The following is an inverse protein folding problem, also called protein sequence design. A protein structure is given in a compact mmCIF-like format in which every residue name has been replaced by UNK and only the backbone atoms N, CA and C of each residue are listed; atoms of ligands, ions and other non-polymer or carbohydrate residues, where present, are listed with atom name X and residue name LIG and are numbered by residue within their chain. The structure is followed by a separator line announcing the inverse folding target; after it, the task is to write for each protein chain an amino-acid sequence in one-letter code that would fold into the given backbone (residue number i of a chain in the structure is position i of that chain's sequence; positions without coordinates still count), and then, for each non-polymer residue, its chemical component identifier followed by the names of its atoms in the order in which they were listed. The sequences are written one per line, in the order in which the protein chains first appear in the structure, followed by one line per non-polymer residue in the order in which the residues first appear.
data_IF_933430899292
#
_entry.id   IF_933430899292
#
_cell.length_a   1.000
_cell.length_b   1.000
_cell.length_c   1.000
_cell.angle_alpha   90.00
_cell.angle_beta   90.00
_cell.angle_gamma   90.00
#
_symmetry.space_group_name_H-M   'P 1'
#
loop_
_entity.id
_entity.type
_entity.pdbx_description
1 polymer ?
#
# COMPACT_ATOMS: atom_id res chain seq x y z
N UNK A 1 -45.31 45.26 -3.27
CA UNK A 1 -44.39 46.79 -3.42
C UNK A 1 -43.10 46.51 -4.28
N UNK A 2 -43.30 46.48 -5.19
CA UNK A 2 -42.77 46.87 -6.60
C UNK A 2 -41.01 47.71 -5.91
N UNK A 3 -40.14 47.37 -7.11
CA UNK A 3 -38.74 47.84 -7.17
C UNK A 3 -37.70 46.99 -6.98
N UNK A 4 -37.19 46.20 -8.01
CA UNK A 4 -36.42 46.40 -9.42
C UNK A 4 -34.76 46.21 -8.70
N UNK A 5 -34.21 45.62 -9.25
CA UNK A 5 -34.13 45.39 -10.72
C UNK A 5 -32.80 45.88 -11.91
N UNK A 6 -31.43 45.30 -11.64
CA UNK A 6 -31.09 45.66 -12.94
C UNK A 6 -29.38 44.99 -12.69
N UNK A 7 -28.37 44.07 -13.84
CA UNK A 7 -28.56 43.53 -14.14
C UNK A 7 -26.74 42.42 -14.26
N UNK A 8 -26.30 41.59 -14.83
CA UNK A 8 -25.76 40.64 -14.96
C UNK A 8 -24.87 41.31 -15.81
N UNK A 9 -23.19 41.13 -15.76
CA UNK A 9 -22.40 41.26 -17.01
C UNK A 9 -22.00 39.72 -17.89
N UNK A 10 -22.21 39.56 -18.73
CA UNK A 10 -22.25 38.68 -19.52
C UNK A 10 -20.73 38.40 -19.71
N UNK A 11 -20.05 37.31 -19.73
CA UNK A 11 -18.97 37.21 -19.47
C UNK A 11 -18.86 36.03 -20.84
N UNK A 12 -18.85 36.51 -22.05
CA UNK A 12 -18.51 35.23 -23.67
C UNK A 12 -16.88 35.23 -23.09
N UNK A 13 -16.50 33.92 -23.57
CA UNK A 13 -15.56 33.26 -23.53
C UNK A 13 -15.56 32.46 -25.00
N UNK A 14 -14.70 33.22 -25.71
CA UNK A 14 -14.66 33.05 -27.23
C UNK A 14 -13.70 31.77 -27.23
N UNK A 15 -14.32 30.44 -28.44
CA UNK A 15 -13.48 30.03 -28.67
C UNK A 15 -12.85 30.30 -30.23
N UNK A 16 -11.45 30.07 -29.61
CA UNK A 16 -10.18 30.51 -30.96
C UNK A 16 -10.24 28.71 -31.17
N UNK A 17 -10.81 28.11 -32.39
CA UNK A 17 -10.35 27.00 -33.31
C UNK A 17 -8.77 27.36 -33.63
N UNK A 18 -7.88 26.68 -33.44
CA UNK A 18 -6.54 26.48 -33.73
C UNK A 18 -6.38 24.59 -34.38
N UNK A 19 -6.39 24.87 -36.04
CA UNK A 19 -6.12 23.92 -36.38
C UNK A 19 -4.74 23.88 -36.30
N UNK A 20 -4.16 22.41 -35.95
CA UNK A 20 -2.62 21.72 -35.80
C UNK A 20 -2.86 20.22 -36.42
N UNK A 21 -2.08 20.11 -37.36
CA UNK A 21 -1.36 18.91 -38.15
C UNK A 21 -0.89 17.97 -37.32
N UNK A 22 -1.52 16.80 -38.20
CA UNK A 22 -1.59 15.28 -37.52
C UNK A 22 -0.35 14.64 -37.82
N UNK A 23 0.46 13.98 -37.34
CA UNK A 23 1.48 12.81 -37.75
C UNK A 23 0.69 11.51 -38.02
N UNK A 24 1.80 10.83 -38.83
CA UNK A 24 0.65 9.52 -38.89
C UNK A 24 0.98 8.29 -38.04
N UNK A 25 0.38 7.62 -38.13
CA UNK A 25 0.41 6.25 -37.01
C UNK A 25 1.34 5.19 -37.69
N UNK A 26 2.30 5.16 -36.90
CA UNK A 26 3.41 3.86 -37.16
C UNK A 26 2.14 2.35 -36.35
N UNK A 27 2.59 1.42 -37.26
CA UNK A 27 2.41 -0.07 -37.58
C UNK A 27 3.23 -0.74 -36.92
N UNK A 28 2.94 -1.05 -35.88
CA UNK A 28 3.96 -2.27 -34.65
C UNK A 28 3.08 -3.51 -35.15
N UNK A 29 3.14 -4.11 -36.44
CA UNK A 29 2.93 -5.68 -36.32
C UNK A 29 4.06 -6.47 -35.58
N UNK A 30 4.07 -7.29 -34.09
CA UNK A 30 5.08 -7.81 -33.68
C UNK A 30 4.61 -8.89 -34.36
N UNK A 31 5.44 -9.96 -34.90
CA UNK A 31 5.18 -11.23 -35.21
C UNK A 31 6.38 -12.30 -34.28
N UNK A 32 5.58 -12.96 -33.32
CA UNK A 32 6.00 -13.96 -32.17
C UNK A 32 6.06 -15.67 -32.72
N UNK A 33 7.57 -15.83 -33.20
CA UNK A 33 7.68 -17.04 -33.43
C UNK A 33 7.89 -17.89 -31.70
N UNK A 34 6.97 -18.61 -31.91
CA UNK A 34 6.81 -19.50 -30.95
C UNK A 34 8.02 -20.88 -31.04
N UNK A 35 9.14 -21.07 -29.79
CA UNK A 35 9.60 -22.56 -30.52
C UNK A 35 9.02 -23.21 -29.47
N UNK A 36 8.78 -24.62 -29.75
CA UNK A 36 7.63 -25.67 -29.52
C UNK A 36 8.95 -26.56 -28.81
N UNK A 37 9.89 -26.48 -27.57
CA UNK A 37 10.30 -27.51 -26.84
C UNK A 37 10.83 -27.37 -25.58
N UNK A 38 9.57 -27.34 -24.68
CA UNK A 38 10.20 -27.88 -23.25
C UNK A 38 8.66 -28.70 -22.72
N UNK A 39 8.72 -29.73 -22.86
CA UNK A 39 7.48 -30.37 -22.09
C UNK A 39 8.19 -31.29 -20.90
N UNK A 40 8.65 -31.47 -19.47
CA UNK A 40 8.50 -32.94 -19.15
C UNK A 40 8.42 -33.03 -17.46
N UNK A 41 8.23 -33.64 -16.31
CA UNK A 41 6.92 -33.47 -15.52
C UNK A 41 7.56 -33.72 -14.11
N UNK A 42 6.60 -34.25 -13.34
CA UNK A 42 6.66 -33.93 -11.90
C UNK A 42 7.56 -34.30 -11.16
N UNK A 43 8.09 -33.77 -9.99
CA UNK A 43 9.02 -34.28 -8.59
C UNK A 43 8.99 -33.56 -7.76
N UNK A 44 8.44 -33.86 -6.43
CA UNK A 44 8.53 -34.13 -4.89
C UNK A 44 8.88 -32.82 -4.19
N UNK A 45 7.91 -32.76 -3.59
CA UNK A 45 8.32 -31.14 -1.86
C UNK A 45 9.62 -31.44 -1.24
N UNK A 46 10.34 -30.14 -1.06
CA UNK A 46 11.53 -29.89 -0.51
C UNK A 46 10.83 -28.79 0.43
N UNK A 47 11.40 -28.85 1.70
CA UNK A 47 10.98 -27.99 2.70
C UNK A 47 11.72 -26.50 2.97
N UNK A 48 10.95 -25.70 3.10
CA UNK A 48 11.12 -23.88 3.50
C UNK A 48 12.58 -23.77 4.19
N UNK A 49 13.86 -23.89 3.55
CA UNK A 49 15.05 -23.32 4.25
C UNK A 49 15.06 -21.90 4.10
N UNK A 50 15.02 -21.47 5.19
CA UNK A 50 15.27 -19.76 5.24
C UNK A 50 16.44 -19.54 5.28
N UNK A 51 17.04 -18.58 4.42
CA UNK A 51 18.34 -17.72 4.57
C UNK A 51 19.61 -17.89 4.84
N UNK A 52 20.16 -18.62 3.95
CA UNK A 52 21.83 -19.07 3.86
C UNK A 52 22.59 -17.81 3.04
N UNK A 53 23.27 -16.67 3.40
CA UNK A 53 24.43 -15.91 2.56
C UNK A 53 25.59 -17.11 2.62
N UNK A 54 26.06 -17.04 1.30
CA UNK A 54 27.11 -18.12 1.05
C UNK A 54 27.99 -16.73 0.63
N UNK A 55 28.86 -16.29 0.95
CA UNK A 55 29.75 -15.56 0.48
C UNK A 55 31.33 -16.66 0.08
N UNK A 56 31.24 -16.73 -1.17
CA UNK A 56 32.37 -17.55 -1.62
C UNK A 56 33.31 -16.23 -2.21
N UNK A 57 34.61 -15.75 -1.38
CA UNK A 57 35.41 -14.94 -2.11
C UNK A 57 36.27 -16.50 -2.99
N UNK A 58 36.62 -16.63 -4.04
CA UNK A 58 37.89 -17.13 -4.87
C UNK A 58 38.71 -16.08 -5.19
N UNK A 59 40.21 -15.85 -4.57
CA UNK A 59 41.40 -15.44 -5.16
C UNK A 59 41.79 -16.61 -6.27
N UNK A 60 42.14 -16.14 -7.25
CA UNK A 60 42.91 -17.16 -8.31
C UNK A 60 44.19 -15.93 -9.10
N UNK A 61 45.07 -15.93 -8.79
CA UNK A 61 46.61 -15.14 -8.89
C UNK A 61 46.72 -15.66 -10.09
N UNK A 62 47.18 -15.12 -11.31
CA UNK A 62 48.92 -15.03 -11.73
C UNK A 62 48.88 -14.35 -13.23
N UNK A 63 50.08 -13.57 -12.60
CA UNK A 63 50.56 -12.71 -13.35
C UNK A 63 51.26 -12.93 -15.01
N UNK A 64 51.18 -11.78 -16.40
CA UNK A 64 52.11 -11.87 -16.78
C UNK A 64 51.92 -10.67 -17.56
N UNK A 65 53.09 -10.34 -17.72
CA UNK A 65 53.59 -8.95 -18.21
C UNK A 65 53.49 -8.62 -20.06
N UNK A 66 52.98 -7.36 -20.59
CA UNK A 66 53.75 -6.78 -21.03
C UNK A 66 52.98 -5.07 -21.51
N UNK A 67 53.82 -4.63 -21.73
CA UNK A 67 53.91 -2.47 -21.39
C UNK A 67 53.23 -1.56 -22.50
N UNK A 68 52.54 -0.94 -22.09
CA UNK A 68 52.23 0.65 -22.48
C UNK A 68 51.85 0.91 -23.73
N UNK A 69 51.38 2.31 -24.11
CA UNK A 69 50.66 3.79 -23.18
C UNK A 69 49.39 4.20 -23.85
N UNK A 70 48.44 4.66 -23.06
CA UNK A 70 48.09 5.99 -23.12
C UNK A 70 47.22 6.36 -24.58
N UNK A 71 46.13 6.83 -24.53
CA UNK A 71 45.25 7.69 -25.00
C UNK A 71 44.29 8.43 -24.16
N UNK A 72 44.07 9.06 -23.61
CA UNK A 72 43.25 9.41 -22.52
C UNK A 72 41.66 9.97 -23.84
N UNK A 73 40.53 9.62 -23.03
CA UNK A 73 39.17 9.92 -23.83
C UNK A 73 38.20 10.10 -22.48
N UNK A 74 38.24 11.32 -21.97
CA UNK A 74 37.15 11.49 -20.91
C UNK A 74 35.43 11.62 -21.69
N UNK A 75 35.01 10.34 -21.36
CA UNK A 75 33.87 10.30 -21.72
C UNK A 75 32.58 9.78 -20.06
N UNK A 76 32.53 10.37 -19.40
CA UNK A 76 31.60 10.05 -18.08
C UNK A 76 30.62 9.77 -18.58
N UNK A 77 30.15 9.04 -19.46
CA UNK A 77 28.53 8.57 -19.03
C UNK A 77 28.73 7.73 -18.11
N UNK A 78 28.25 8.53 -16.68
CA UNK A 78 27.45 8.12 -15.53
C UNK A 78 26.45 7.14 -15.91
N UNK A 79 26.59 5.62 -16.55
CA UNK A 79 25.60 5.03 -16.34
C UNK A 79 25.32 4.89 -14.74
N UNK A 80 24.33 5.05 -14.63
CA UNK A 80 23.34 4.70 -13.31
C UNK A 80 23.16 3.11 -13.79
N UNK A 81 23.99 2.10 -13.09
CA UNK A 81 23.97 0.87 -13.08
C UNK A 81 22.79 0.25 -12.37
N UNK A 82 21.78 0.37 -12.86
CA UNK A 82 20.25 -0.17 -11.67
C UNK A 82 20.86 -1.63 -11.56
N UNK A 83 21.14 -2.16 -10.48
CA UNK A 83 20.98 -2.96 -9.74
C UNK A 83 20.19 -3.80 -9.79
N UNK A 84 19.73 -4.95 -10.33
CA UNK A 84 18.30 -5.38 -10.18
C UNK A 84 18.71 -6.57 -9.16
N UNK A 85 17.64 -5.92 -8.26
CA UNK A 85 18.13 -7.77 -6.80
C UNK A 85 16.89 -8.79 -7.55
N UNK A 86 17.61 -10.11 -7.87
CA UNK A 86 17.04 -10.66 -7.75
C UNK A 86 16.22 -11.67 -6.85
N UNK A 87 14.81 -12.04 -6.22
CA UNK A 87 14.32 -12.58 -5.12
C UNK A 87 13.61 -13.05 -5.38
N UNK A 88 13.72 -14.96 -5.26
CA UNK A 88 12.43 -15.84 -5.58
C UNK A 88 11.43 -15.85 -3.95
N UNK A 89 10.57 -15.79 -4.41
CA UNK A 89 9.29 -15.87 -3.64
C UNK A 89 8.54 -17.48 -3.96
N UNK A 90 8.30 -18.27 -2.62
CA UNK A 90 7.76 -19.40 -3.62
C UNK A 90 7.63 -20.04 -4.62
N UNK A 91 9.52 -20.05 -5.29
CA UNK A 91 9.97 -20.29 -6.26
C UNK A 91 9.62 -19.47 -7.83
N UNK A 92 9.25 -18.46 -7.43
CA UNK A 92 9.04 -17.73 -8.52
C UNK A 92 10.10 -16.25 -8.02
N UNK A 93 11.16 -16.10 -9.21
CA UNK A 93 11.45 -14.90 -9.53
C UNK A 93 11.27 -13.81 -9.98
N UNK A 94 11.84 -12.75 -8.91
CA UNK A 94 11.07 -11.18 -8.74
C UNK A 94 12.19 -10.21 -9.14
N UNK A 95 12.45 -9.42 -9.95
CA UNK A 95 13.60 -8.55 -10.21
C UNK A 95 12.76 -7.26 -9.66
N UNK A 96 13.92 -6.69 -8.37
CA UNK A 96 13.54 -5.19 -7.70
C UNK A 96 14.89 -4.58 -7.97
N UNK A 97 14.10 -3.12 -8.36
CA UNK A 97 15.23 -2.10 -8.74
C UNK A 97 15.42 -1.38 -7.70
N UNK A 98 16.70 -1.53 -7.14
CA UNK A 98 17.36 -0.46 -5.95
C UNK A 98 17.73 0.30 -6.29
N UNK A 99 17.28 2.03 -5.71
CA UNK A 99 17.72 2.78 -5.66
C UNK A 99 18.79 3.06 -4.83
N UNK A 100 19.81 3.36 -5.44
CA UNK A 100 21.11 3.83 -4.49
C UNK A 100 21.09 5.20 -3.89
N UNK A 101 20.62 5.26 -2.77
CA UNK A 101 20.66 6.06 -1.53
C UNK A 101 22.31 6.71 -2.09
N UNK A 102 22.09 7.91 -2.08
CA UNK A 102 23.66 8.65 -1.83
C UNK A 102 23.79 8.94 -1.00
N UNK A 103 25.15 8.48 -0.70
CA UNK A 103 25.86 8.05 0.57
C UNK A 103 26.11 9.35 1.52
N UNK A 104 24.91 10.20 2.06
CA UNK A 104 25.39 10.92 3.11
C UNK A 104 26.10 10.91 4.27
N UNK A 105 27.84 10.34 4.43
CA UNK A 105 28.47 10.38 4.81
C UNK A 105 28.41 11.20 5.76
N UNK A 106 27.99 11.73 6.66
CA UNK A 106 28.20 12.13 8.14
C UNK A 106 29.14 11.59 8.55
N UNK A 107 30.65 11.52 8.72
CA UNK A 107 31.63 12.26 8.86
C UNK A 107 31.86 13.09 10.18
N UNK A 108 31.51 12.63 11.66
CA UNK A 108 31.66 13.49 12.54
C UNK A 108 33.08 13.88 12.43
N UNK A 109 33.16 15.05 12.09
CA UNK A 109 35.22 15.81 12.01
C UNK A 109 34.90 16.16 13.61
N UNK A 110 35.65 15.29 14.36
CA UNK A 110 36.06 16.21 15.96
C UNK A 110 37.78 16.68 15.68
N UNK A 111 37.48 18.06 15.90
CA UNK A 111 38.85 18.81 15.48
C UNK A 111 39.81 18.51 16.29
N UNK A 112 41.29 18.88 16.29
CA UNK A 112 42.62 18.33 16.84
C UNK A 112 42.42 19.90 17.53
N UNK A 113 42.12 19.85 19.00
CA UNK A 113 43.19 21.12 20.05
C UNK A 113 44.55 20.93 20.23
N UNK A 114 44.44 21.84 20.53
CA UNK A 114 46.26 21.97 20.67
C UNK A 114 47.01 21.45 22.27
N UNK A 115 48.34 21.36 22.57
CA UNK A 115 48.80 20.64 23.86
C UNK A 115 48.55 22.00 24.62
N UNK A 116 47.39 21.21 25.79
CA UNK A 116 47.21 22.41 27.11
C UNK A 116 48.55 21.56 28.10
N UNK A 117 49.34 22.38 28.84
CA UNK A 117 50.44 22.52 29.73
C UNK A 117 49.19 21.91 30.98
N UNK A 118 50.18 20.69 31.45
CA UNK A 118 50.31 20.54 33.17
C UNK A 118 49.37 20.95 34.39
N UNK A 119 48.13 21.48 34.76
CA UNK A 119 48.09 21.57 35.98
C UNK A 119 48.55 20.63 36.99
N UNK A 120 48.69 21.43 38.10
CA UNK A 120 49.13 20.44 39.34
C UNK A 120 48.26 19.86 39.67
N UNK A 121 48.62 18.43 40.37
CA UNK A 121 48.30 17.38 40.85
C UNK A 121 46.80 17.64 42.55
N UNK A 122 45.50 17.76 41.85
CA UNK A 122 44.85 18.00 42.89
C UNK A 122 44.69 16.77 43.85
N UNK A 123 44.16 16.58 44.84
CA UNK A 123 43.99 15.24 45.63
C UNK A 123 42.60 13.96 44.95
N UNK A 124 42.45 13.27 45.36
CA UNK A 124 40.92 12.34 44.18
C UNK A 124 40.46 12.86 44.80
N UNK A 125 38.85 13.03 44.55
CA UNK A 125 37.98 13.00 44.68
C UNK A 125 37.22 12.15 45.66
N UNK A 126 36.68 12.54 46.77
CA UNK A 126 36.10 11.41 47.36
C UNK A 126 35.20 10.51 47.04
N UNK A 127 35.40 8.96 46.81
CA UNK A 127 34.50 7.96 46.36
C UNK A 127 32.91 8.35 46.23
N UNK A 128 32.29 8.23 44.95
CA UNK A 128 30.91 8.56 44.91
C UNK A 128 29.82 7.73 46.00
N UNK A 129 28.71 8.54 46.98
CA UNK A 129 28.21 7.57 47.65
C UNK A 129 27.70 6.50 46.65
N UNK A 130 27.63 5.17 47.54
CA UNK A 130 26.88 4.07 46.97
C UNK A 130 25.69 4.80 46.78
N UNK A 131 24.82 3.87 45.22
CA UNK A 131 23.78 3.99 44.37
C UNK A 131 22.91 4.04 46.02
N UNK A 132 21.41 4.53 45.90
CA UNK A 132 20.68 4.47 46.17
C UNK A 132 20.05 3.23 46.35
N UNK A 133 18.86 2.37 47.68
CA UNK A 133 18.65 0.85 46.96
C UNK A 133 17.91 1.31 46.18
N UNK A 134 17.19 0.48 45.65
CA UNK A 134 16.35 0.07 44.11
C UNK A 134 15.05 0.22 44.46
N UNK A 135 14.43 0.90 43.85
CA UNK A 135 12.76 1.46 44.89
C UNK A 135 12.36 0.00 44.96
N UNK A 136 11.45 0.44 45.80
CA UNK A 136 10.44 -0.91 46.59
C UNK A 136 9.36 -0.87 45.50
N UNK A 137 8.67 -2.26 45.72
CA UNK A 137 7.74 -2.51 44.89
C UNK A 137 6.76 -1.90 44.68
N UNK A 138 6.42 -1.76 45.55
CA UNK A 138 4.83 -0.28 45.66
C UNK A 138 5.27 0.90 45.17
N UNK A 139 6.76 1.42 45.61
CA UNK A 139 7.16 3.25 44.44
C UNK A 139 7.06 2.42 43.34
N UNK A 140 7.55 1.83 42.44
CA UNK A 140 7.48 1.34 41.39
C UNK A 140 6.20 0.68 41.00
N UNK A 141 5.68 0.29 41.75
CA UNK A 141 4.05 0.68 41.15
C UNK A 141 3.50 1.61 40.84
N UNK A 142 3.32 2.43 41.78
CA UNK A 142 2.95 3.92 42.41
C UNK A 142 3.36 4.61 40.85
N UNK A 143 4.56 4.45 40.88
CA UNK A 143 4.91 4.65 39.88
C UNK A 143 4.26 4.71 38.32
N UNK A 144 4.35 3.49 38.01
CA UNK A 144 3.83 2.96 36.76
C UNK A 144 2.27 3.36 36.70
N UNK A 145 1.41 3.12 37.80
CA UNK A 145 0.07 3.99 38.01
C UNK A 145 -0.36 5.52 37.93
N UNK A 146 0.92 5.95 38.04
CA UNK A 146 0.71 7.62 38.14
C UNK A 146 1.13 8.26 36.67
N UNK A 147 1.51 7.85 35.80
CA UNK A 147 2.06 7.73 34.28
C UNK A 147 0.93 6.86 33.23
N UNK A 148 0.51 5.98 33.77
CA UNK A 148 -0.47 5.29 32.62
C UNK A 148 -2.04 5.39 32.73
N UNK A 149 -2.53 6.39 34.30
CA UNK A 149 -3.73 7.08 34.07
C UNK A 149 -3.64 8.41 33.65
N UNK A 150 -2.46 8.86 33.20
CA UNK A 150 -2.75 10.40 33.05
C UNK A 150 -3.05 10.62 31.51
N UNK A 151 -4.22 11.99 31.41
CA UNK A 151 -4.83 12.44 30.49
C UNK A 151 -3.95 12.38 29.44
N UNK A 152 -4.06 12.71 28.18
CA UNK A 152 -3.59 13.34 27.19
C UNK A 152 -2.73 14.40 27.35
N UNK A 153 -3.92 15.52 27.75
CA UNK A 153 -3.36 16.96 28.23
C UNK A 153 -2.07 17.23 29.14
N UNK A 154 -2.08 16.03 29.94
CA UNK A 154 -0.98 16.28 30.86
C UNK A 154 0.18 15.61 30.42
N UNK A 155 -0.03 14.29 29.96
CA UNK A 155 0.85 13.44 29.42
C UNK A 155 1.89 14.11 28.17
N UNK A 156 1.18 14.72 27.52
CA UNK A 156 1.39 14.74 26.02
C UNK A 156 0.80 16.01 25.80
N UNK A 157 1.06 17.46 26.12
CA UNK A 157 0.02 18.47 26.07
C UNK A 157 0.64 19.29 24.16
N UNK A 158 1.30 18.78 23.44
CA UNK A 158 1.76 19.20 22.70
C UNK A 158 0.91 18.64 21.75
N UNK A 159 0.68 17.26 21.91
CA UNK A 159 -0.17 16.64 21.20
C UNK A 159 -1.59 16.71 20.74
N UNK A 160 -1.83 16.73 22.37
CA UNK A 160 -3.42 17.46 22.60
C UNK A 160 -3.68 18.41 21.51
N UNK A 161 -2.63 19.75 21.84
CA UNK A 161 -3.06 20.91 21.29
C UNK A 161 -3.18 20.47 19.39
N UNK A 162 -2.27 19.95 19.02
CA UNK A 162 -2.73 19.38 17.53
C UNK A 162 -3.97 18.58 17.47
N UNK A 163 -4.26 17.96 18.58
CA UNK A 163 -5.92 17.05 18.13
C UNK A 163 -6.75 18.29 18.00
N UNK A 164 -6.90 18.97 19.18
CA UNK A 164 -7.85 20.10 19.51
C UNK A 164 -7.43 21.29 18.08
N UNK A 165 -6.28 21.13 17.70
CA UNK A 165 -6.62 22.37 16.24
C UNK A 165 -7.28 20.95 15.11
N UNK A 166 -6.89 19.93 14.63
CA UNK A 166 -7.10 19.28 13.76
C UNK A 166 -8.73 19.50 13.61
N UNK A 167 -9.63 19.16 15.29
CA UNK A 167 -11.07 19.36 15.84
C UNK A 167 -11.79 20.45 15.15
N UNK A 168 -10.83 21.93 15.09
CA UNK A 168 -11.62 22.92 15.30
C UNK A 168 -11.65 22.98 13.79
N UNK A 169 -10.24 22.71 12.62
CA UNK A 169 -10.45 23.01 11.51
C UNK A 169 -11.54 21.78 10.87
N UNK A 170 -12.00 20.65 10.86
CA UNK A 170 -12.74 20.09 10.64
C UNK A 170 -14.02 20.66 10.86
N UNK A 171 -14.08 21.03 12.37
CA UNK A 171 -15.67 21.67 12.15
C UNK A 171 -16.08 23.02 11.92
N UNK A 172 -15.05 23.74 11.38
CA UNK A 172 -14.75 25.14 10.73
C UNK A 172 -14.86 25.18 9.24
N UNK A 173 -14.06 24.10 8.33
CA UNK A 173 -13.90 23.62 7.50
C UNK A 173 -15.65 23.01 6.28
N UNK A 174 -15.24 23.20 4.85
CA UNK A 174 -16.08 22.28 4.33
C UNK A 174 -15.19 21.53 3.96
N UNK A 175 -15.33 20.01 4.59
CA UNK A 175 -14.59 19.16 3.71
C UNK A 175 -15.40 18.65 2.89
N UNK A 176 -14.82 18.45 1.11
CA UNK A 176 -15.20 17.88 -0.01
C UNK A 176 -14.39 16.89 -0.02
N UNK A 177 -13.44 16.36 0.83
CA UNK A 177 -13.07 14.75 0.17
C UNK A 177 -13.73 13.61 0.34
N UNK A 178 -14.21 12.84 -0.81
CA UNK A 178 -14.83 12.11 -1.13
C UNK A 178 -14.60 10.79 -0.39
N UNK A 179 -13.65 10.38 0.31
CA UNK A 179 -13.36 9.09 0.75
C UNK A 179 -13.07 9.71 2.51
N UNK A 180 -13.49 10.98 2.96
CA UNK A 180 -13.68 11.15 4.22
C UNK A 180 -14.76 11.56 4.57
N UNK A 181 -15.14 10.60 6.17
CA UNK A 181 -16.37 11.41 6.87
C UNK A 181 -16.57 10.94 8.24
N UNK A 182 -16.78 11.61 9.10
CA UNK A 182 -17.28 12.00 10.58
C UNK A 182 -18.08 10.75 11.10
N UNK A 183 -17.24 9.61 11.86
CA UNK A 183 -17.84 8.57 12.89
C UNK A 183 -18.53 9.19 13.97
N UNK A 184 -19.39 8.17 13.89
CA UNK A 184 -19.99 8.75 15.85
C UNK A 184 -19.59 8.62 16.76
N UNK A 185 -19.65 8.88 17.95
CA UNK A 185 -19.22 9.36 19.16
C UNK A 185 -18.78 7.60 19.42
N UNK A 186 -19.55 6.81 19.54
CA UNK A 186 -19.71 5.21 19.56
C UNK A 186 -18.67 4.51 19.64
N UNK A 187 -18.57 4.85 18.13
CA UNK A 187 -17.29 4.11 17.23
C UNK A 187 -15.87 4.80 17.87
N UNK A 188 -15.80 6.12 18.18
CA UNK A 188 -14.49 6.42 19.07
C UNK A 188 -14.38 5.78 20.26
N UNK A 189 -15.22 5.78 21.01
CA UNK A 189 -15.11 5.13 22.39
C UNK A 189 -15.00 3.79 22.25
N UNK A 190 -15.36 2.69 21.18
CA UNK A 190 -14.33 1.70 21.06
C UNK A 190 -13.39 1.62 21.14
N UNK A 191 -12.87 2.14 19.69
CA UNK A 191 -11.60 2.35 19.35
C UNK A 191 -10.37 2.76 20.20
N UNK A 192 -10.79 3.78 20.58
CA UNK A 192 -9.60 4.22 22.14
C UNK A 192 -9.99 3.25 23.44
N UNK A 193 -10.19 1.83 23.33
CA UNK A 193 -10.81 1.26 24.90
C UNK A 193 -9.83 0.38 24.80
N UNK A 194 -9.77 -0.03 25.82
CA UNK A 194 -9.42 -1.53 26.32
C UNK A 194 -8.92 -2.59 25.87
N UNK A 195 -9.78 -3.18 24.34
CA UNK A 195 -9.77 -3.72 23.45
C UNK A 195 -8.19 -4.00 23.05
N UNK A 196 -7.45 -3.00 22.63
CA UNK A 196 -6.46 -3.04 21.98
C UNK A 196 -5.08 -3.40 22.41
N UNK A 197 -5.39 -3.71 24.26
CA UNK A 197 -4.75 -4.80 24.67
C UNK A 197 -4.58 -6.22 24.67
N UNK A 198 -5.13 -6.91 23.63
CA UNK A 198 -5.53 -8.02 23.66
C UNK A 198 -5.12 -8.53 22.15
N UNK A 199 -4.32 -9.98 22.41
CA UNK A 199 -3.29 -10.55 21.06
C UNK A 199 -4.57 -11.92 21.24
N UNK A 200 -4.75 -11.75 19.95
CA UNK A 200 -6.21 -12.28 19.34
C UNK A 200 -5.97 -12.96 18.11
N UNK A 201 -4.60 -13.69 17.58
CA UNK A 201 -4.23 -14.28 16.29
C UNK A 201 -5.44 -15.28 16.36
N UNK A 202 -5.93 -15.94 14.80
CA UNK A 202 -6.53 -17.13 14.27
C UNK A 202 -8.20 -16.24 14.34
N UNK A 203 -9.10 -17.63 14.59
CA UNK A 203 -10.45 -17.09 14.74
C UNK A 203 -11.04 -17.45 15.66
N UNK A 204 -12.92 -16.57 16.07
CA UNK A 204 -13.28 -17.20 17.05
C UNK A 204 -13.46 -18.69 17.40
N UNK A 205 -13.45 -19.24 18.52
CA UNK A 205 -13.07 -20.57 18.83
C UNK A 205 -11.85 -21.30 18.20
N UNK A 206 -10.95 -20.73 17.64
CA UNK A 206 -9.76 -21.47 16.69
C UNK A 206 -8.57 -20.34 16.79
N UNK A 207 -8.55 -20.14 18.59
CA UNK A 207 -7.20 -18.90 18.82
C UNK A 207 -6.05 -19.28 19.16
N UNK A 208 -4.70 -18.89 19.26
CA UNK A 208 -3.69 -19.22 19.53
C UNK A 208 -3.01 -19.08 20.80
N UNK A 209 -4.18 -17.94 21.54
CA UNK A 209 -3.78 -17.45 22.98
C UNK A 209 -4.78 -17.79 23.66
N UNK A 210 -4.92 -17.73 25.07
CA UNK A 210 -6.19 -17.46 25.78
C UNK A 210 -6.52 -16.34 25.99
N UNK A 211 -7.87 -16.53 26.97
CA UNK A 211 -8.76 -15.02 27.21
C UNK A 211 -8.91 -14.23 26.36
N UNK A 212 -9.30 -15.12 25.35
CA UNK A 212 -10.71 -14.60 24.31
C UNK A 212 -12.38 -14.68 23.94
N UNK A 213 -12.38 -14.65 25.41
CA UNK A 213 -13.95 -15.21 25.31
C UNK A 213 -14.63 -13.92 25.28
N UNK A 214 -14.30 -12.81 25.76
CA UNK A 214 -15.09 -11.49 24.95
C UNK A 214 -14.51 -11.39 23.98
N UNK A 215 -13.43 -11.21 23.05
CA UNK A 215 -13.08 -10.83 21.74
C UNK A 215 -13.99 -11.93 20.52
N UNK A 216 -13.57 -12.91 20.74
CA UNK A 216 -14.55 -13.74 20.16
C UNK A 216 -15.84 -13.66 20.26
N UNK A 217 -16.46 -12.73 20.81
CA UNK A 217 -17.79 -12.67 20.83
C UNK A 217 -17.71 -10.89 20.43
N UNK A 218 -16.60 -10.31 20.37
CA UNK A 218 -17.35 -9.43 19.93
C UNK A 218 -17.06 -9.61 17.92
N UNK A 219 -16.06 -10.36 17.44
CA UNK A 219 -15.83 -10.49 16.27
C UNK A 219 -16.83 -11.03 15.88
N UNK A 220 -17.58 -12.51 16.50
CA UNK A 220 -18.84 -13.07 15.63
C UNK A 220 -19.97 -11.84 15.61
N UNK A 221 -20.23 -11.28 16.56
CA UNK A 221 -21.09 -10.39 16.52
C UNK A 221 -20.91 -9.35 15.51
N UNK A 222 -19.47 -8.78 15.23
CA UNK A 222 -19.29 -7.88 13.65
C UNK A 222 -19.37 -8.47 12.90
N UNK A 223 -18.85 -9.59 12.43
CA UNK A 223 -19.28 -10.67 11.50
C UNK A 223 -21.11 -10.77 10.94
N UNK A 224 -21.46 -11.11 12.27
CA UNK A 224 -23.01 -11.20 11.85
C UNK A 224 -23.68 -9.76 11.42
N UNK A 225 -23.08 -9.06 12.04
CA UNK A 225 -23.84 -7.37 11.66
C UNK A 225 -23.24 -6.73 10.10
N UNK A 226 -22.03 -7.64 9.86
CA UNK A 226 -20.87 -7.18 8.69
C UNK A 226 -22.29 -7.72 7.48
N UNK A 227 -22.77 -9.37 7.56
CA UNK A 227 -23.80 -9.98 6.55
C UNK A 227 -24.83 -9.35 7.02
N UNK A 228 -25.63 -9.03 8.27
CA UNK A 228 -27.04 -8.26 7.96
C UNK A 228 -27.39 -7.36 7.49
N UNK A 229 -25.93 -6.14 7.78
CA UNK A 229 -25.91 -4.44 6.70
C UNK A 229 -26.07 -4.65 5.29
N UNK A 230 -25.17 -6.31 4.95
CA UNK A 230 -25.28 -6.02 3.05
C UNK A 230 -26.66 -7.12 2.60
N UNK A 231 -27.48 -7.73 3.77
CA UNK A 231 -28.26 -8.60 3.47
C UNK A 231 -28.00 -9.78 2.58
N UNK A 232 -27.10 -10.32 3.40
CA UNK A 232 -26.41 -11.65 2.88
C UNK A 232 -26.78 -12.43 3.70
N UNK A 233 -27.30 -14.08 2.58
CA UNK A 233 -27.56 -15.37 3.68
C UNK A 233 -25.98 -15.93 3.99
N UNK A 234 -26.17 -16.42 5.75
CA UNK A 234 -24.96 -16.55 6.13
C UNK A 234 -24.53 -17.90 5.40
N UNK A 235 -25.26 -18.45 4.64
CA UNK A 235 -25.29 -20.16 3.96
C UNK A 235 -23.98 -19.33 3.03
N UNK A 236 -24.40 -18.78 1.90
CA UNK A 236 -23.49 -18.40 0.59
C UNK A 236 -22.52 -17.47 1.02
N UNK A 237 -22.65 -16.08 2.30
CA UNK A 237 -21.69 -15.45 2.52
C UNK A 237 -20.63 -15.73 3.91
N UNK A 238 -19.74 -15.91 3.92
CA UNK A 238 -18.91 -15.49 4.77
C UNK A 238 -18.51 -14.20 4.72
N UNK A 239 -17.76 -13.79 6.05
CA UNK A 239 -16.93 -12.55 5.99
C UNK A 239 -15.66 -12.50 6.93
N UNK A 240 -14.42 -12.08 6.21
CA UNK A 240 -13.18 -11.68 7.73
C UNK A 240 -13.66 -9.72 8.01
N UNK A 241 -13.84 -9.59 9.08
CA UNK A 241 -13.58 -8.56 9.58
C UNK A 241 -12.07 -7.89 10.21
N UNK A 242 -11.05 -8.61 10.12
CA UNK A 242 -9.38 -8.68 10.23
C UNK A 242 -8.90 -8.02 9.53
N UNK A 243 -8.89 -7.43 8.18
CA UNK A 243 -8.03 -6.46 7.48
C UNK A 243 -8.02 -5.33 8.04
N UNK A 244 -6.67 -4.76 8.24
CA UNK A 244 -6.66 -3.44 8.90
C UNK A 244 -6.92 -2.42 7.88
N UNK A 245 -7.29 -2.44 6.40
CA UNK A 245 -7.22 -1.21 5.90
C UNK A 245 -7.69 -1.67 4.52
N UNK A 246 -8.65 -0.91 3.21
CA UNK A 246 -8.83 -1.26 2.14
C UNK A 246 -7.49 -1.97 1.30
N UNK A 247 -6.64 -1.84 1.44
CA UNK A 247 -5.37 -2.09 0.74
C UNK A 247 -4.78 -3.09 1.20
N UNK A 248 -4.77 -3.34 2.94
CA UNK A 248 -4.60 -4.54 3.32
C UNK A 248 -5.19 -5.75 2.97
N UNK A 249 -6.71 -5.43 2.86
CA UNK A 249 -7.75 -6.35 2.42
C UNK A 249 -7.57 -6.76 1.06
N UNK A 250 -7.43 -5.92 0.27
CA UNK A 250 -7.27 -6.34 -1.39
C UNK A 250 -5.99 -7.11 -1.34
N UNK A 251 -5.22 -7.13 -0.91
CA UNK A 251 -3.60 -7.58 -0.97
C UNK A 251 -3.91 -9.16 -0.45
N UNK A 252 -5.15 -8.97 0.65
CA UNK A 252 -4.88 -10.61 1.00
C UNK A 252 -6.11 -11.66 0.01
N UNK A 253 -7.16 -10.63 -0.43
CA UNK A 253 -7.64 -11.25 -1.18
C UNK A 253 -6.76 -12.14 -2.85
N UNK A 254 -5.96 -11.16 -3.22
CA UNK A 254 -4.42 -11.60 -3.94
C UNK A 254 -3.46 -12.76 -3.38
N UNK A 255 -3.48 -12.51 -2.09
CA UNK A 255 -2.63 -13.61 -1.87
C UNK A 255 -3.16 -14.81 -1.70
N UNK A 256 -4.56 -15.37 -1.22
CA UNK A 256 -5.18 -16.37 -0.88
C UNK A 256 -5.65 -16.71 -2.19
N UNK A 257 -5.84 -15.90 -2.80
CA UNK A 257 -6.36 -16.64 -4.62
C UNK A 257 -5.53 -17.11 -5.90
N UNK A 258 -4.32 -16.22 -5.51
CA UNK A 258 -3.63 -16.35 -6.48
C UNK A 258 -1.51 -16.88 -5.92
N UNK A 259 -1.07 -17.37 -7.10
CA UNK A 259 0.39 -17.26 -6.79
C UNK A 259 1.18 -15.89 -7.38
N UNK A 260 1.90 -15.97 -6.98
CA UNK A 260 3.31 -14.55 -7.54
C UNK A 260 3.12 -14.76 -9.11
N UNK A 261 3.20 -13.68 -10.00
CA UNK A 261 2.69 -13.46 -11.18
C UNK A 261 1.70 -13.87 -11.92
N UNK A 262 0.94 -14.26 -11.08
CA UNK A 262 -0.69 -14.43 -11.55
C UNK A 262 -0.96 -13.11 -12.11
N UNK A 263 -2.33 -12.96 -13.32
CA UNK A 263 -2.86 -12.00 -13.60
C UNK A 263 -3.78 -11.08 -12.98
N UNK A 264 -4.06 -10.01 -12.72
CA UNK A 264 -5.03 -9.49 -12.08
C UNK A 264 -5.33 -8.27 -13.41
N UNK A 265 -6.49 -7.41 -13.24
CA UNK A 265 -6.99 -6.71 -14.03
C UNK A 265 -8.36 -5.74 -13.50
N UNK A 266 -7.90 -4.54 -13.44
CA UNK A 266 -8.34 -3.77 -12.75
C UNK A 266 -8.48 -2.24 -13.28
N UNK A 267 -9.23 -1.02 -13.10
CA UNK A 267 -9.95 -0.46 -13.85
C UNK A 267 -8.09 0.63 -13.25
N UNK A 268 -7.83 2.04 -14.97
CA UNK A 268 -6.51 2.29 -14.85
C UNK A 268 -6.53 3.82 -13.59
N UNK A 269 -5.94 4.03 -12.99
CA UNK A 269 -5.69 4.99 -11.63
C UNK A 269 -6.16 6.38 -12.13
N UNK A 270 -5.67 6.66 -13.39
CA UNK A 270 -6.18 8.12 -13.78
C UNK A 270 -7.11 7.97 -14.03
N UNK A 271 -7.86 6.62 -14.96
CA UNK A 271 -9.72 6.11 -14.99
C UNK A 271 -10.49 6.26 -13.91
N UNK A 272 -9.80 6.58 -12.75
CA UNK A 272 -10.81 6.42 -11.48
C UNK A 272 -10.32 5.12 -10.32
N UNK A 273 -9.73 4.26 -11.05
CA UNK A 273 -9.49 2.54 -10.18
C UNK A 273 -8.23 3.09 -8.96
N UNK A 274 -8.54 2.38 -8.11
CA UNK A 274 -7.95 2.36 -6.77
C UNK A 274 -5.69 1.79 -6.96
N UNK A 275 -5.35 2.33 -6.35
CA UNK A 275 -3.77 2.06 -6.42
C UNK A 275 -3.26 0.66 -6.32
N UNK A 276 -4.42 -0.07 -5.07
CA UNK A 276 -4.61 -1.72 -4.76
C UNK A 276 -4.86 -2.32 -6.15
N UNK A 277 -5.95 -1.80 -6.94
CA UNK A 277 -5.73 -2.67 -8.31
C UNK A 277 -4.94 -2.69 -9.38
N UNK A 278 -3.47 -3.04 -8.89
CA UNK A 278 -2.22 -3.33 -9.62
C UNK A 278 -1.87 -1.91 -10.54
N UNK A 279 -1.59 -0.69 -9.82
CA UNK A 279 -1.10 0.68 -10.19
C UNK A 279 0.09 0.10 -10.75
N UNK A 280 0.56 0.93 -11.78
CA UNK A 280 2.06 1.03 -12.58
C UNK A 280 2.16 2.23 -13.47
N UNK A 281 3.19 2.66 -13.31
CA UNK A 281 2.99 4.38 -14.26
C UNK A 281 3.10 3.79 -15.57
N UNK A 282 3.10 4.49 -16.62
CA UNK A 282 3.24 4.84 -18.11
C UNK A 282 4.63 4.16 -18.36
N UNK A 283 5.48 4.69 -17.98
CA UNK A 283 6.70 4.27 -17.83
C UNK A 283 7.48 2.36 -17.71
N UNK A 284 5.98 2.04 -16.91
CA UNK A 284 6.26 0.75 -16.30
C UNK A 284 6.71 0.84 -15.05
N UNK A 285 6.83 1.33 -14.95
CA UNK A 285 7.10 1.68 -13.05
C UNK A 285 6.16 1.28 -11.81
N UNK A 286 6.75 -0.18 -11.40
CA UNK A 286 5.57 -0.78 -10.49
C UNK A 286 5.30 0.25 -9.40
N UNK A 287 4.10 0.40 -9.14
CA UNK A 287 4.13 1.49 -7.62
C UNK A 287 3.16 0.45 -6.60
N UNK A 288 2.51 -0.28 -7.01
CA UNK A 288 1.81 -0.87 -6.05
C UNK A 288 2.23 -2.17 -5.24
N UNK A 289 1.88 -2.57 -4.78
CA UNK A 289 1.96 -3.97 -3.64
C UNK A 289 1.59 -4.73 -5.18
N UNK A 290 0.22 -4.43 -5.13
CA UNK A 290 0.01 -5.79 -6.34
C UNK A 290 0.34 -5.86 -7.65
N UNK A 291 0.80 -4.55 -8.41
CA UNK A 291 1.91 -4.53 -9.18
C UNK A 291 2.81 -5.22 -9.05
N UNK A 292 3.42 -5.33 -8.19
CA UNK A 292 4.98 -5.69 -7.94
C UNK A 292 4.88 -7.17 -7.24
N UNK A 293 4.00 -7.88 -7.09
CA UNK A 293 3.81 -9.41 -6.78
C UNK A 293 2.80 -10.16 -8.09
N UNK A 294 2.20 -9.17 -8.46
CA UNK A 294 0.99 -9.87 -9.62
C UNK A 294 1.15 -9.02 -10.93
N UNK A 295 0.99 -9.73 -12.08
CA UNK A 295 0.76 -9.20 -13.20
C UNK A 295 -0.45 -8.56 -13.48
N UNK A 296 -0.19 -7.42 -14.04
CA UNK A 296 -1.38 -6.26 -14.04
C UNK A 296 -1.36 -5.97 -15.23
N UNK A 297 -2.60 -6.01 -15.43
CA UNK A 297 -3.05 -4.87 -17.01
C UNK A 297 -4.26 -4.05 -16.53
N UNK A 298 -4.40 -2.80 -16.59
CA UNK A 298 -5.70 -2.00 -16.63
C UNK A 298 -6.44 -1.96 -17.91
N UNK A 299 -7.77 -2.11 -17.22
CA UNK A 299 -8.70 -1.57 -18.59
C UNK A 299 -9.40 0.36 -18.19
N UNK A 300 -9.89 0.74 -19.29
CA UNK A 300 -10.08 2.02 -19.41
C UNK A 300 -11.21 2.59 -19.49
N UNK A 301 -11.55 3.73 -19.10
CA UNK A 301 -12.87 4.75 -19.47
C UNK A 301 -12.65 4.68 -21.19
N UNK A 302 -13.66 5.24 -21.65
CA UNK A 302 -13.45 5.70 -23.16
C UNK A 302 -12.88 7.42 -22.23
N UNK A 303 -12.53 8.14 -23.44
CA UNK A 303 -11.87 9.05 -23.11
C UNK A 303 -12.89 10.24 -23.40
N UNK A 304 -14.02 9.96 -24.26
CA UNK A 304 -14.82 10.75 -24.56
C UNK A 304 -16.09 10.35 -23.98
N UNK A 305 -16.50 9.88 -23.45
CA UNK A 305 -17.94 9.74 -22.56
C UNK A 305 -17.81 9.52 -21.65
N UNK A 306 -16.40 9.21 -21.19
CA UNK A 306 -16.27 8.91 -19.49
C UNK A 306 -16.40 7.21 -18.95
N UNK A 307 -17.12 6.78 -19.24
CA UNK A 307 -17.56 5.75 -19.40
C UNK A 307 -16.75 4.20 -19.21
N UNK A 308 -16.90 3.20 -18.56
CA UNK A 308 -15.81 2.43 -19.01
C UNK A 308 -16.15 1.51 -20.30
N UNK A 309 -15.07 1.66 -20.90
CA UNK A 309 -15.22 0.89 -22.26
C UNK A 309 -15.64 -0.62 -22.22
N UNK A 310 -16.60 -1.06 -21.63
CA UNK A 310 -16.87 -2.75 -21.40
C UNK A 310 -15.91 -3.41 -22.80
N UNK A 311 -16.57 -2.92 -23.94
CA UNK A 311 -16.21 -3.96 -25.22
C UNK A 311 -14.32 -3.77 -24.78
N UNK A 312 -13.72 -3.01 -25.08
CA UNK A 312 -11.92 -3.30 -25.15
C UNK A 312 -11.96 -3.95 -23.82
N UNK A 313 -12.66 -3.97 -22.58
CA UNK A 313 -12.33 -4.44 -20.80
C UNK A 313 -12.78 -5.97 -21.99
N UNK A 314 -13.57 -6.69 -22.22
CA UNK A 314 -14.25 -7.91 -22.56
C UNK A 314 -12.65 -7.99 -23.75
N UNK A 315 -12.33 -7.44 -24.83
CA UNK A 315 -11.12 -7.64 -26.10
C UNK A 315 -9.95 -7.90 -24.94
N UNK A 316 -9.95 -7.04 -24.19
CA UNK A 316 -8.32 -7.60 -23.70
C UNK A 316 -8.39 -8.54 -22.35
N UNK A 317 -9.09 -8.80 -21.84
CA UNK A 317 -9.76 -9.73 -20.91
C UNK A 317 -9.32 -11.38 -21.46
N UNK A 318 -10.18 -11.32 -22.59
CA UNK A 318 -9.83 -12.81 -23.66
C UNK A 318 -8.32 -12.73 -24.02
N UNK A 319 -7.56 -11.58 -24.13
CA UNK A 319 -6.16 -11.90 -24.69
C UNK A 319 -5.30 -11.85 -23.40
N UNK A 320 -5.37 -11.30 -22.08
CA UNK A 320 -4.85 -11.60 -20.94
C UNK A 320 -5.12 -12.42 -20.00
N UNK A 321 -6.51 -12.85 -20.10
CA UNK A 321 -6.66 -14.16 -19.23
C UNK A 321 -6.24 -13.98 -17.75
N UNK A 322 -6.97 -12.79 -17.00
CA UNK A 322 -6.59 -12.51 -15.73
C UNK A 322 -7.33 -13.32 -14.62
N UNK A 323 -6.71 -13.93 -13.75
CA UNK A 323 -6.87 -14.92 -12.51
C UNK A 323 -8.39 -14.30 -11.83
N UNK A 324 -7.92 -12.94 -11.95
CA UNK A 324 -8.92 -11.70 -11.27
C UNK A 324 -8.99 -10.76 -11.50
N UNK A 325 -10.79 -10.47 -12.34
CA UNK A 325 -11.01 -9.04 -12.40
C UNK A 325 -11.59 -8.46 -11.63
N UNK A 326 -11.38 -7.22 -11.33
CA UNK A 326 -12.00 -6.28 -10.27
C UNK A 326 -12.84 -5.11 -10.92
N UNK A 327 -14.16 -5.11 -10.31
CA UNK A 327 -14.47 -3.83 -10.60
C UNK A 327 -14.30 -3.13 -9.04
N UNK A 328 -14.96 -1.87 -9.28
CA UNK A 328 -14.74 -1.07 -8.41
C UNK A 328 -13.78 0.09 -8.34
N UNK A 329 -13.83 1.06 -7.84
CA UNK A 329 -12.83 2.34 -7.88
C UNK A 329 -12.64 3.58 -7.11
N UNK A 330 -11.99 4.83 -6.98
CA UNK A 330 -12.21 5.45 -6.01
C UNK A 330 -12.68 6.86 -6.32
N UNK A 331 -12.45 7.12 -7.99
CA UNK A 331 -12.84 8.42 -8.60
C UNK A 331 -13.77 8.06 -9.56
N UNK A 332 -14.26 6.89 -9.72
CA UNK A 332 -15.10 6.78 -11.27
C UNK A 332 -16.70 7.18 -10.40
N UNK A 333 -17.46 8.11 -11.55
CA UNK A 333 -18.53 8.54 -10.85
C UNK A 333 -20.12 8.12 -11.04
N UNK A 334 -19.93 7.17 -11.69
CA UNK A 334 -20.98 6.40 -12.72
C UNK A 334 -21.02 4.52 -11.73
N UNK A 335 -22.33 4.23 -11.80
CA UNK A 335 -22.87 3.21 -11.68
C UNK A 335 -21.87 2.12 -12.29
N UNK A 336 -21.68 0.67 -11.74
CA UNK A 336 -20.71 -0.59 -12.56
C UNK A 336 -21.89 -1.53 -12.94
N UNK A 337 -21.51 -1.76 -14.19
CA UNK A 337 -22.59 -3.16 -14.94
C UNK A 337 -21.93 -3.94 -14.27
N UNK A 338 -22.36 -4.39 -13.11
CA UNK A 338 -22.01 -5.70 -12.79
C UNK A 338 -22.08 -7.24 -13.62
N UNK A 339 -23.45 -6.84 -14.04
CA UNK A 339 -23.90 -7.80 -14.92
C UNK A 339 -22.78 -8.28 -16.48
N UNK A 340 -22.53 -7.57 -16.83
CA UNK A 340 -21.64 -6.85 -17.92
C UNK A 340 -20.08 -7.67 -17.50
N UNK A 341 -19.79 -7.38 -16.17
CA UNK A 341 -18.32 -7.92 -15.83
C UNK A 341 -18.64 -9.14 -15.46
N UNK A 342 -20.02 -9.31 -14.83
CA UNK A 342 -19.64 -11.22 -14.24
C UNK A 342 -19.64 -12.10 -15.96
N UNK A 343 -20.55 -11.49 -16.98
CA UNK A 343 -20.10 -12.38 -18.16
C UNK A 343 -18.84 -12.41 -18.70
N UNK A 344 -18.01 -10.87 -18.49
CA UNK A 344 -16.27 -11.10 -19.02
C UNK A 344 -16.00 -12.07 -18.29
N UNK A 345 -16.05 -11.91 -17.12
CA UNK A 345 -14.96 -12.65 -15.58
C UNK A 345 -15.40 -14.26 -16.21
N UNK A 346 -16.97 -14.59 -17.15
CA UNK A 346 -17.38 -15.82 -17.09
C UNK A 346 -16.57 -16.73 -18.08
N UNK A 347 -16.42 -15.84 -19.09
CA UNK A 347 -15.48 -15.93 -20.50
C UNK A 347 -14.45 -16.05 -20.17
N UNK A 348 -13.67 -15.21 -19.82
CA UNK A 348 -12.42 -15.73 -19.17
C UNK A 348 -11.27 -16.72 -18.12
N UNK A 349 -12.85 -17.15 -17.21
CA UNK A 349 -12.24 -17.73 -16.40
C UNK A 349 -11.64 -17.40 -14.95
N UNK A 350 -12.29 -16.25 -14.66
CA UNK A 350 -11.89 -15.61 -13.82
C UNK A 350 -12.51 -15.20 -12.53
N UNK A 351 -11.86 -15.30 -11.59
CA UNK A 351 -13.24 -14.49 -10.42
C UNK A 351 -13.24 -12.80 -10.39
N UNK A 352 -14.52 -12.80 -10.13
CA UNK A 352 -14.48 -11.15 -10.28
C UNK A 352 -15.08 -10.88 -8.53
N UNK A 353 -14.22 -9.73 -8.96
CA UNK A 353 -14.04 -9.10 -7.01
C UNK A 353 -14.51 -7.44 -7.22
N UNK A 354 -15.52 -7.65 -6.59
CA UNK A 354 -16.12 -5.61 -5.68
C UNK A 354 -15.46 -5.13 -5.16
N UNK A 355 -14.42 -4.25 -5.42
CA UNK A 355 -13.65 -3.16 -4.74
C UNK A 355 -14.98 -2.51 -4.00
N UNK A 356 -16.04 -2.28 -3.55
CA UNK A 356 -17.05 -1.28 -2.79
C UNK A 356 -16.46 -0.44 -1.99
N UNK A 357 -15.36 0.33 -2.03
CA UNK A 357 -14.80 1.04 -0.64
C UNK A 357 -15.75 2.12 -0.32
N UNK A 358 -15.84 2.90 -1.59
CA UNK A 358 -16.35 4.65 -1.76
C UNK A 358 -17.75 4.20 -1.64
N UNK A 359 -18.66 3.03 -1.72
CA UNK A 359 -19.58 3.35 -2.14
C UNK A 359 -20.62 2.15 -0.93
N UNK A 360 -19.97 1.56 -0.33
CA UNK A 360 -20.73 0.82 0.81
C UNK A 360 -21.16 0.91 1.73
N UNK A 361 -21.66 2.19 1.93
CA UNK A 361 -22.77 2.79 2.70
C UNK A 361 -24.24 2.78 1.88
N UNK A 362 -23.66 3.30 0.60
CA UNK A 362 -24.67 3.65 -0.33
C UNK A 362 -25.58 1.93 -0.85
N UNK A 363 -24.24 1.10 -0.32
CA UNK A 363 -24.67 -0.34 -0.77
C UNK A 363 -25.62 -0.79 0.16
N UNK A 364 -25.32 -0.69 1.25
CA UNK A 364 -25.38 -1.29 2.79
C UNK A 364 -27.18 -0.14 2.82
N UNK A 365 -27.05 0.43 2.56
CA UNK A 365 -28.46 1.44 2.04
C UNK A 365 -29.38 1.00 1.01
N UNK A 366 -29.18 0.37 0.54
CA UNK A 366 -30.09 0.38 -0.56
C UNK A 366 -30.42 1.03 -1.26
N UNK A 367 -29.56 1.94 -1.90
CA UNK A 367 -29.58 3.45 -2.73
C UNK A 367 -29.09 3.03 -3.88
N UNK A 368 -28.40 2.16 -4.28
CA UNK A 368 -27.83 1.87 -5.38
C UNK A 368 -28.61 0.58 -6.17
N UNK A 369 -28.78 0.89 -7.80
CA UNK A 369 -29.43 -0.04 -8.41
C UNK A 369 -28.92 -1.04 -8.93
#
# INVERSE_FOLDING_TARGET
MDLGGRPEPDLSLGLHARASSRPPIADDSISLQIDPTLRDPPRSSTPLHLFDHQSESRRVTDNDSDAAPLENGDDDEHVEEDEEEEISILGYTMSVKKRRRRGDSASSSCSPSHPSKRPAVEPPPPPPPPPPPPPDLESRRATVRSWGNLPLSVSDPDVFEIMEKEKQRQVRGIELVASENFVCRAVLDALGSHLTNKYSEGLPGARYYCGNQFIDRIERLCCDRALAAFGLDPQCWGVNVQPYSCTSANFAVYTGLLLPKDRIMGLDSPSGGHVSHGYYMPSGKKISGASIFFESLSYKVNPHTGYIDYDKLEEKAMDFRPKILICGGSSYPREWDYARFRQIANKCGAVLMCDMAHISGLVAAKHLV
#
